data_IF_815805667883
#
_entry.id   IF_815805667883
#
_cell.length_a   1.000
_cell.length_b   1.000
_cell.length_c   1.000
_cell.angle_alpha   90.00
_cell.angle_beta   90.00
_cell.angle_gamma   90.00
#
_symmetry.space_group_name_H-M   'P 1'
#
loop_
_entity.id
_entity.type
_entity.pdbx_description
1 polymer ?
#
# COMPACT_ATOMS: atom_id res chain seq x y z
N UNK A 1 30.27 -17.36 3.48
CA UNK A 1 29.34 -16.83 2.54
C UNK A 1 29.06 -18.43 2.34
N UNK A 2 27.77 -18.27 2.43
CA UNK A 2 26.86 -19.43 2.07
C UNK A 2 26.85 -19.53 0.79
N UNK A 3 27.18 -20.96 0.39
CA UNK A 3 27.75 -21.47 -1.21
C UNK A 3 25.92 -21.10 -1.61
N UNK A 4 26.09 -20.22 -2.62
CA UNK A 4 24.99 -19.73 -3.23
C UNK A 4 24.80 -20.50 -4.31
N UNK A 5 23.76 -21.87 -3.67
CA UNK A 5 23.34 -22.80 -4.90
C UNK A 5 22.39 -22.50 -5.38
N UNK A 6 21.61 -21.34 -5.48
CA UNK A 6 20.49 -20.88 -6.09
C UNK A 6 20.75 -20.20 -7.36
N UNK A 7 20.43 -20.33 -8.53
CA UNK A 7 21.43 -18.98 -9.71
C UNK A 7 20.60 -18.09 -9.99
N UNK A 8 18.67 -18.67 -10.09
CA UNK A 8 18.04 -16.91 -10.61
C UNK A 8 16.78 -17.21 -10.12
N UNK A 9 16.78 -15.88 -9.47
CA UNK A 9 15.32 -15.36 -9.31
C UNK A 9 14.27 -14.38 -10.21
N UNK A 10 13.49 -14.64 -10.51
CA UNK A 10 12.48 -14.29 -11.41
C UNK A 10 11.32 -13.27 -10.31
N UNK A 11 11.56 -11.80 -10.26
CA UNK A 11 10.01 -11.37 -9.97
C UNK A 11 9.19 -10.39 -10.79
N UNK A 12 8.38 -10.25 -11.24
CA UNK A 12 7.42 -9.81 -12.30
C UNK A 12 6.41 -8.55 -11.27
N UNK A 13 6.48 -8.26 -12.24
CA UNK A 13 6.68 -6.40 -12.15
C UNK A 13 7.57 -5.95 -11.57
N UNK A 14 7.79 -4.20 -11.32
CA UNK A 14 8.21 -3.28 -10.70
C UNK A 14 7.84 -2.22 -10.01
N UNK A 15 6.52 -2.58 -9.98
CA UNK A 15 5.76 -1.77 -8.76
C UNK A 15 6.55 -1.50 -6.86
N UNK A 16 6.62 -1.18 -6.08
CA UNK A 16 6.60 -1.42 -4.70
C UNK A 16 6.94 -2.39 -4.11
N UNK A 17 5.97 -3.10 -4.32
CA UNK A 17 6.28 -5.01 -4.22
C UNK A 17 7.29 -5.96 -4.57
N UNK A 18 7.13 -5.37 -5.91
CA UNK A 18 8.30 -5.98 -6.64
C UNK A 18 9.68 -5.80 -6.58
N UNK A 19 9.99 -4.44 -6.47
CA UNK A 19 11.51 -3.29 -6.29
C UNK A 19 11.42 -3.57 -4.81
N UNK A 20 10.97 -3.88 -3.48
CA UNK A 20 11.20 -4.41 -2.43
C UNK A 20 11.67 -6.05 -2.11
N UNK A 21 10.54 -6.72 -3.23
CA UNK A 21 10.78 -8.22 -2.99
C UNK A 21 12.22 -8.73 -3.81
N UNK A 22 12.79 -7.89 -5.04
CA UNK A 22 14.10 -7.95 -5.82
C UNK A 22 14.96 -7.58 -4.71
N UNK A 23 14.88 -6.48 -4.17
CA UNK A 23 15.92 -6.38 -2.81
C UNK A 23 16.05 -7.47 -2.44
N UNK A 24 14.95 -7.60 -1.37
CA UNK A 24 15.05 -8.91 -0.32
C UNK A 24 15.79 -9.85 -0.49
N UNK A 25 15.34 -10.24 -2.02
CA UNK A 25 16.05 -12.37 -2.64
C UNK A 25 17.05 -11.83 -3.08
N UNK A 26 17.66 -10.21 -3.44
CA UNK A 26 19.21 -10.21 -4.03
C UNK A 26 20.32 -10.82 -3.74
N UNK A 27 19.90 -10.77 -2.28
CA UNK A 27 21.54 -11.63 -1.43
C UNK A 27 21.36 -13.05 -1.35
N UNK A 28 20.37 -13.77 -1.96
CA UNK A 28 20.18 -14.61 -1.89
C UNK A 28 19.98 -16.11 -3.15
N UNK A 29 20.43 -15.48 -3.98
CA UNK A 29 20.58 -15.57 -5.58
C UNK A 29 21.52 -15.07 -6.46
N UNK A 30 22.05 -15.83 -7.43
CA UNK A 30 23.12 -15.13 -7.96
C UNK A 30 22.90 -14.19 -9.10
N UNK A 31 21.84 -14.24 -9.69
CA UNK A 31 20.90 -13.12 -10.34
C UNK A 31 19.35 -13.25 -10.14
N UNK A 32 19.09 -11.51 -10.12
CA UNK A 32 17.83 -10.89 -10.02
C UNK A 32 17.14 -10.96 -11.28
N UNK A 33 16.13 -10.71 -11.67
CA UNK A 33 15.67 -10.31 -13.21
C UNK A 33 14.50 -9.57 -12.68
N UNK A 34 14.14 -8.32 -12.99
CA UNK A 34 12.95 -8.21 -12.60
C UNK A 34 12.12 -7.82 -13.83
N UNK A 35 10.95 -8.27 -14.35
CA UNK A 35 10.24 -8.34 -15.66
C UNK A 35 8.97 -7.22 -15.71
N UNK A 36 8.91 -6.23 -16.16
CA UNK A 36 8.06 -5.05 -16.26
C UNK A 36 7.71 -4.69 -17.70
N UNK A 37 6.35 -4.75 -17.76
CA UNK A 37 5.45 -4.65 -19.10
C UNK A 37 5.42 -3.01 -19.10
N UNK A 38 5.98 -2.10 -18.69
CA UNK A 38 6.10 -0.64 -19.10
C UNK A 38 7.53 -0.14 -19.01
N UNK A 39 7.49 0.73 -19.77
CA UNK A 39 8.76 1.56 -20.02
C UNK A 39 8.82 1.95 -18.51
N UNK A 40 10.05 2.33 -17.55
CA UNK A 40 10.27 2.79 -16.74
C UNK A 40 10.64 4.51 -16.91
N UNK A 41 9.82 5.11 -16.46
CA UNK A 41 10.50 6.76 -16.58
C UNK A 41 11.92 7.06 -15.96
N UNK A 42 12.80 7.20 -15.86
CA UNK A 42 14.26 7.99 -16.07
C UNK A 42 13.76 8.57 -14.58
N UNK A 43 13.50 9.31 -14.89
CA UNK A 43 12.65 10.51 -13.47
C UNK A 43 10.90 10.00 -12.71
N UNK A 44 11.14 10.62 -11.73
CA UNK A 44 9.54 10.67 -10.72
C UNK A 44 8.69 10.81 -11.86
N UNK A 45 7.96 10.04 -12.68
CA UNK A 45 6.93 10.42 -13.25
C UNK A 45 5.84 9.71 -13.39
N UNK A 46 4.29 9.71 -14.20
CA UNK A 46 3.48 8.81 -13.61
C UNK A 46 3.98 7.71 -14.83
N UNK A 47 2.91 6.26 -14.99
CA UNK A 47 2.87 5.42 -16.05
C UNK A 47 1.82 4.46 -15.65
N UNK A 48 1.73 4.16 -16.99
CA UNK A 48 0.08 3.17 -17.69
C UNK A 48 0.53 2.11 -16.25
N UNK A 49 1.33 1.22 -15.79
CA UNK A 49 0.84 -0.32 -15.16
C UNK A 49 0.54 0.47 -13.41
N UNK A 50 0.75 1.72 -13.37
CA UNK A 50 0.84 1.96 -11.64
C UNK A 50 -0.43 3.28 -12.07
N UNK A 51 -1.66 3.56 -12.64
CA UNK A 51 -2.63 4.63 -12.52
C UNK A 51 -2.90 5.27 -11.61
N UNK A 52 -2.98 4.41 -10.33
CA UNK A 52 -3.03 4.77 -8.91
C UNK A 52 -2.11 5.99 -8.65
N UNK A 53 -0.97 6.19 -9.14
CA UNK A 53 0.02 6.60 -8.78
C UNK A 53 -0.63 8.03 -8.87
N UNK A 54 -1.19 8.58 -9.60
CA UNK A 54 -1.37 10.20 -9.75
C UNK A 54 -2.42 10.50 -8.27
N UNK A 55 -2.86 9.57 -7.54
CA UNK A 55 -3.14 9.96 -6.15
C UNK A 55 -2.85 10.07 -5.15
N UNK A 56 -3.47 10.62 -4.12
CA UNK A 56 -2.76 10.86 -2.67
C UNK A 56 -1.91 9.35 -2.05
N UNK A 57 -0.77 8.84 -1.81
CA UNK A 57 -0.63 7.89 -1.28
C UNK A 57 0.07 8.18 0.17
N UNK A 58 0.46 7.69 0.92
CA UNK A 58 1.32 7.97 1.99
C UNK A 58 2.21 6.47 2.36
N UNK A 59 3.58 6.91 2.42
CA UNK A 59 4.52 5.50 3.11
C UNK A 59 4.36 5.73 4.78
N UNK A 60 3.52 4.32 5.76
CA UNK A 60 3.53 4.63 6.82
C UNK A 60 4.98 4.36 7.77
N UNK A 61 5.11 4.82 8.57
CA UNK A 61 6.26 4.38 9.19
C UNK A 61 6.44 3.09 9.20
N UNK A 62 5.77 2.48 9.39
CA UNK A 62 6.52 0.42 9.21
C UNK A 62 6.86 0.48 8.14
N UNK A 63 6.23 1.03 6.54
CA UNK A 63 6.94 0.75 5.55
C UNK A 63 8.18 1.17 5.86
N UNK A 64 8.97 2.50 5.87
CA UNK A 64 9.48 3.12 6.09
C UNK A 64 10.75 2.49 6.63
N UNK A 65 10.09 2.21 8.05
CA UNK A 65 11.30 0.88 8.67
C UNK A 65 11.34 0.30 7.77
N UNK A 66 10.66 -0.53 7.10
CA UNK A 66 10.51 -1.53 6.60
C UNK A 66 11.49 -1.42 5.15
N UNK A 67 11.49 0.12 4.39
CA UNK A 67 12.52 0.33 3.24
C UNK A 67 14.02 0.18 4.17
N UNK A 68 14.04 0.71 4.89
CA UNK A 68 15.23 1.08 5.54
C UNK A 68 16.51 -0.01 5.90
N UNK A 69 15.52 -0.98 6.40
CA UNK A 69 15.62 -2.50 6.57
C UNK A 69 16.55 -3.12 4.79
N UNK A 70 15.68 -3.08 4.06
CA UNK A 70 16.05 -3.61 2.83
C UNK A 70 17.06 -2.48 2.15
N UNK A 71 16.78 -0.94 2.77
CA UNK A 71 17.93 0.10 1.82
C UNK A 71 18.78 1.18 2.96
N UNK A 72 19.85 0.63 3.56
CA UNK A 72 20.23 1.31 4.82
C UNK A 72 20.51 2.63 4.15
N UNK A 73 19.98 3.96 5.11
CA UNK A 73 20.34 5.20 4.41
C UNK A 73 18.68 5.74 3.82
N UNK A 74 17.67 4.87 3.21
CA UNK A 74 16.43 5.55 2.95
C UNK A 74 15.68 6.30 3.65
N UNK A 75 16.01 6.95 4.42
CA UNK A 75 15.44 8.67 4.34
C UNK A 75 16.45 9.30 4.13
N UNK A 76 17.41 9.49 3.98
CA UNK A 76 18.16 10.16 3.74
C UNK A 76 17.89 10.43 2.25
N UNK A 77 18.11 9.18 1.12
CA UNK A 77 17.24 9.46 0.29
C UNK A 77 16.39 9.87 0.07
N UNK A 78 15.38 10.01 -0.07
CA UNK A 78 13.83 10.62 0.05
C UNK A 78 14.21 11.67 0.49
N UNK A 79 15.12 12.67 1.36
CA UNK A 79 15.39 13.99 1.93
C UNK A 79 15.64 14.68 0.80
N UNK A 80 16.63 14.05 0.35
CA UNK A 80 17.75 14.57 -1.02
C UNK A 80 16.87 14.71 -2.57
N UNK A 81 16.05 13.45 -2.64
CA UNK A 81 15.22 13.76 -3.85
C UNK A 81 13.54 14.84 -3.21
N UNK A 82 13.81 15.26 -2.44
CA UNK A 82 12.88 16.45 -1.78
C UNK A 82 11.59 15.79 -1.07
N UNK A 83 11.52 14.61 -0.77
CA UNK A 83 10.30 14.57 0.03
C UNK A 83 10.02 15.15 1.32
N UNK A 84 9.04 15.58 1.81
CA UNK A 84 8.57 16.38 2.22
C UNK A 84 8.42 15.44 3.93
N UNK A 85 9.49 15.85 5.30
CA UNK A 85 9.49 15.95 6.30
C UNK A 85 8.21 15.66 7.28
N UNK A 86 7.25 15.50 7.32
CA UNK A 86 6.22 15.42 8.47
C UNK A 86 6.05 14.60 10.15
N UNK A 87 5.82 15.53 10.79
CA UNK A 87 6.01 15.40 11.90
C UNK A 87 4.58 14.73 12.35
N UNK A 88 4.52 13.77 13.05
CA UNK A 88 3.24 13.11 12.74
C UNK A 88 2.67 13.21 14.33
N UNK A 89 1.50 13.50 14.09
CA UNK A 89 0.60 14.40 14.65
C UNK A 89 0.80 15.92 15.09
N UNK A 90 1.50 16.60 14.44
CA UNK A 90 1.47 17.95 14.43
C UNK A 90 1.10 18.83 13.38
N UNK A 91 1.60 17.87 12.29
CA UNK A 91 2.39 18.64 10.54
C UNK A 91 0.94 18.48 9.82
N UNK A 92 0.48 17.02 10.20
CA UNK A 92 -0.74 17.45 9.34
C UNK A 92 -1.99 17.29 10.31
N UNK A 93 -2.77 17.99 9.54
CA UNK A 93 -4.27 18.71 10.01
C UNK A 93 -5.22 17.08 10.23
N UNK A 94 -5.50 17.15 11.48
CA UNK A 94 -6.63 15.93 11.23
C UNK A 94 -8.14 15.82 11.43
N UNK A 95 -8.88 16.08 10.39
CA UNK A 95 -10.77 16.76 10.61
C UNK A 95 -11.34 15.35 11.00
N UNK A 96 -12.08 15.11 11.23
CA UNK A 96 -12.86 13.80 11.66
C UNK A 96 -13.77 13.96 12.50
N UNK A 97 -15.77 13.62 12.04
CA UNK A 97 -16.39 13.57 13.03
C UNK A 97 -16.02 13.66 14.13
N UNK A 98 -16.87 15.01 14.99
CA UNK A 98 -16.77 15.06 16.17
C UNK A 98 -15.22 16.05 17.01
N UNK A 99 -14.43 15.63 15.89
CA UNK A 99 -13.35 16.47 16.32
C UNK A 99 -13.01 17.19 14.97
N UNK A 100 -12.39 18.82 14.79
CA UNK A 100 -12.50 19.21 13.47
C UNK A 100 -11.66 20.61 13.88
N UNK A 101 -10.04 20.57 14.28
CA UNK A 101 -9.53 19.13 14.34
C UNK A 101 -9.37 18.59 15.52
N UNK A 102 -8.81 17.15 15.18
CA UNK A 102 -8.67 16.04 16.15
C UNK A 102 -7.48 16.93 16.89
N UNK A 103 -6.94 16.41 18.53
CA UNK A 103 -6.00 17.45 18.84
C UNK A 103 -4.79 17.20 18.60
N UNK A 104 -3.74 18.54 18.16
CA UNK A 104 -2.89 18.44 17.65
C UNK A 104 -1.64 18.43 18.48
N UNK A 105 -0.91 17.32 18.34
CA UNK A 105 0.02 16.75 19.87
C UNK A 105 1.14 15.83 18.72
N UNK A 106 2.53 16.41 19.20
CA UNK A 106 3.52 15.75 18.83
C UNK A 106 3.84 14.03 19.36
N UNK A 107 3.55 13.44 18.20
CA UNK A 107 3.71 12.18 18.66
C UNK A 107 4.86 11.26 19.12
N UNK A 108 6.69 12.12 18.49
CA UNK A 108 7.23 11.78 18.64
C UNK A 108 8.04 10.94 17.41
N UNK A 109 7.64 10.83 16.60
CA UNK A 109 8.88 10.62 14.98
C UNK A 109 7.83 11.17 13.55
N UNK A 110 8.74 10.77 13.28
CA UNK A 110 8.77 11.51 11.54
C UNK A 110 8.38 10.27 10.74
N UNK A 111 7.78 10.87 9.81
CA UNK A 111 6.79 10.43 8.33
C UNK A 111 7.65 11.58 6.90
N UNK A 112 7.52 10.72 5.67
CA UNK A 112 7.76 11.65 4.27
C UNK A 112 6.77 11.16 3.85
N UNK A 113 6.08 12.97 3.39
CA UNK A 113 5.08 12.84 2.51
C UNK A 113 5.65 13.16 0.92
N UNK A 114 4.94 12.81 -0.04
CA UNK A 114 5.91 12.82 -1.71
C UNK A 114 4.82 11.87 -2.57
N UNK A 115 4.90 12.53 -3.80
CA UNK A 115 4.12 11.54 -4.75
C UNK A 115 4.89 10.42 -4.79
N UNK A 116 3.72 9.47 -5.06
CA UNK A 116 4.20 8.13 -5.20
C UNK A 116 5.03 7.74 -6.58
N UNK A 117 5.55 8.67 -7.81
CA UNK A 117 6.41 8.51 -8.84
C UNK A 117 7.66 8.97 -7.75
N UNK A 118 7.89 9.70 -7.24
CA UNK A 118 8.99 9.94 -6.44
C UNK A 118 9.24 8.50 -5.50
N UNK A 119 8.57 8.57 -4.69
CA UNK A 119 8.76 7.19 -4.07
C UNK A 119 9.41 5.90 -4.94
N UNK A 120 8.91 5.66 -5.73
CA UNK A 120 9.06 4.70 -6.80
C UNK A 120 10.19 4.50 -7.09
N UNK A 121 10.68 5.95 -8.14
CA UNK A 121 11.83 6.40 -8.39
C UNK A 121 13.01 6.29 -7.68
N UNK A 122 13.24 6.98 -5.77
CA UNK A 122 14.40 6.86 -5.65
C UNK A 122 14.37 4.93 -5.42
N UNK A 123 13.49 4.66 -4.71
CA UNK A 123 13.40 2.89 -4.15
C UNK A 123 13.75 1.93 -5.45
N UNK A 124 13.57 2.42 -7.03
CA UNK A 124 14.09 2.30 -7.93
C UNK A 124 16.02 2.32 -8.21
N UNK A 125 15.90 3.87 -8.10
CA UNK A 125 17.27 4.08 -8.01
C UNK A 125 18.50 3.19 -7.02
N UNK A 126 17.56 2.86 -6.01
CA UNK A 126 18.23 1.82 -4.74
C UNK A 126 18.85 0.37 -5.27
N UNK A 127 17.40 -0.31 -6.28
CA UNK A 127 17.60 -1.65 -6.70
C UNK A 127 18.49 -1.77 -7.52
N UNK A 128 18.34 -0.38 -8.63
CA UNK A 128 19.36 -0.61 -9.48
C UNK A 128 20.88 -0.70 -9.51
N UNK A 129 21.51 -0.28 -7.99
CA UNK A 129 22.55 -0.25 -7.56
C UNK A 129 22.97 -1.58 -7.06
N UNK A 130 22.39 -2.65 -6.91
CA UNK A 130 22.32 -3.59 -6.75
C UNK A 130 23.19 -4.61 -7.50
N UNK A 131 24.44 -5.23 -7.69
CA UNK A 131 24.56 -5.67 -9.04
C UNK A 131 24.46 -6.37 -9.46
N UNK A 132 23.61 -7.61 -8.67
CA UNK A 132 23.06 -8.68 -9.29
C UNK A 132 21.13 -8.57 -9.56
N UNK A 133 20.72 -7.77 -9.72
CA UNK A 133 19.60 -7.05 -9.97
C UNK A 133 19.65 -6.73 -11.88
N UNK A 134 18.88 -7.07 -12.54
CA UNK A 134 18.50 -6.46 -13.91
C UNK A 134 16.88 -6.23 -14.18
N UNK A 135 16.59 -5.19 -15.10
CA UNK A 135 15.16 -4.99 -15.15
C UNK A 135 14.88 -5.12 -16.63
N UNK A 136 14.06 -5.95 -17.28
CA UNK A 136 13.68 -6.00 -18.31
C UNK A 136 12.18 -5.48 -18.35
N UNK A 137 12.32 -4.04 -19.26
CA UNK A 137 11.39 -3.02 -19.35
C UNK A 137 10.67 -3.74 -20.88
N UNK A 138 9.66 -3.53 -20.82
CA UNK A 138 8.46 -3.66 -22.27
C UNK A 138 8.40 -5.02 -22.12
N UNK A 139 8.40 -5.69 -21.58
CA UNK A 139 8.41 -7.43 -21.23
C UNK A 139 7.28 -7.53 -20.29
N UNK A 140 6.08 -8.45 -21.20
CA UNK A 140 5.61 -8.92 -20.46
C UNK A 140 5.19 -10.03 -20.28
N UNK A 141 5.00 -10.97 -18.71
CA UNK A 141 5.00 -12.36 -18.60
C UNK A 141 3.75 -12.56 -19.17
N UNK A 142 3.34 -14.31 -19.49
CA UNK A 142 2.57 -14.48 -20.51
C UNK A 142 2.70 -15.88 -19.68
N UNK A 143 3.45 -16.42 -19.05
CA UNK A 143 2.76 -17.80 -18.67
C UNK A 143 4.53 -17.82 -17.88
N UNK A 144 3.95 -18.68 -16.67
CA UNK A 144 4.71 -19.65 -15.26
C UNK A 144 5.02 -21.18 -16.06
N UNK A 145 5.91 -21.61 -16.00
CA UNK A 145 6.19 -22.70 -16.70
C UNK A 145 6.71 -23.90 -15.17
N UNK A 146 5.98 -24.55 -14.46
CA UNK A 146 6.02 -25.39 -13.73
C UNK A 146 6.26 -27.00 -13.94
N UNK A 147 6.80 -27.79 -13.92
CA UNK A 147 7.16 -29.17 -13.29
C UNK A 147 5.86 -30.16 -13.12
N UNK A 148 5.24 -30.94 -13.65
CA UNK A 148 4.26 -31.45 -12.96
C UNK A 148 4.56 -32.73 -12.22
N UNK A 149 5.54 -33.06 -12.58
CA UNK A 149 6.37 -34.19 -11.26
C UNK A 149 6.99 -34.22 -10.20
N UNK A 150 7.61 -32.59 -10.09
CA UNK A 150 7.89 -31.84 -8.90
C UNK A 150 6.81 -30.83 -8.10
N UNK A 151 6.13 -30.61 -9.17
CA UNK A 151 5.30 -29.49 -8.21
C UNK A 151 6.18 -28.12 -8.00
N UNK A 152 7.33 -28.07 -9.40
CA UNK A 152 8.17 -26.50 -8.92
C UNK A 152 8.22 -25.93 -10.20
N UNK A 153 8.44 -24.93 -9.53
CA UNK A 153 8.75 -24.01 -10.97
C UNK A 153 10.01 -24.01 -11.83
N UNK A 154 9.93 -23.94 -13.11
CA UNK A 154 11.31 -24.05 -13.56
C UNK A 154 11.40 -23.17 -14.27
N UNK A 155 10.63 -22.31 -15.27
CA UNK A 155 10.85 -20.73 -15.89
C UNK A 155 9.77 -20.18 -15.62
N UNK A 156 10.11 -18.69 -16.50
CA UNK A 156 9.35 -17.93 -16.82
C UNK A 156 8.95 -17.24 -17.83
N UNK A 157 7.61 -17.54 -19.02
CA UNK A 157 7.90 -17.16 -20.37
C UNK A 157 7.48 -15.81 -20.57
N UNK A 158 8.02 -15.02 -21.03
CA UNK A 158 7.91 -13.41 -21.61
C UNK A 158 7.76 -12.92 -22.79
N UNK A 159 7.36 -11.73 -22.92
CA UNK A 159 6.97 -11.44 -24.44
C UNK A 159 7.93 -9.91 -24.34
N UNK A 160 8.45 -9.64 -25.19
CA UNK A 160 9.33 -8.42 -25.09
C UNK A 160 8.69 -7.33 -26.51
N UNK A 161 8.18 -6.34 -26.55
CA UNK A 161 7.84 -5.50 -27.18
C UNK A 161 8.61 -5.76 -28.71
N UNK A 162 9.93 -5.96 -28.66
CA UNK A 162 11.18 -5.76 -29.75
C UNK A 162 11.33 -7.16 -29.86
N UNK A 163 10.59 -8.20 -29.54
CA UNK A 163 11.30 -9.29 -29.62
C UNK A 163 10.19 -10.85 -29.86
N UNK A 164 11.12 -11.81 -29.98
CA UNK A 164 10.24 -12.86 -29.72
C UNK A 164 9.89 -13.46 -28.47
N UNK A 165 9.10 -14.09 -28.11
CA UNK A 165 8.97 -14.62 -26.66
C UNK A 165 10.38 -15.48 -26.27
N UNK A 166 10.55 -15.06 -25.10
CA UNK A 166 11.54 -15.70 -24.42
C UNK A 166 11.08 -16.39 -22.99
N UNK A 167 12.22 -17.80 -23.11
CA UNK A 167 11.67 -18.35 -21.63
C UNK A 167 13.42 -18.41 -20.92
N UNK A 168 12.67 -18.21 -19.50
CA UNK A 168 13.96 -17.98 -18.91
C UNK A 168 13.53 -19.05 -17.60
N UNK A 169 15.00 -20.16 -17.02
CA UNK A 169 14.73 -20.10 -15.82
C UNK A 169 14.89 -19.86 -14.80
N UNK A 170 14.44 -20.48 -13.64
CA UNK A 170 14.24 -19.36 -12.43
C UNK A 170 13.89 -20.51 -11.53
N UNK A 171 14.61 -20.53 -10.03
CA UNK A 171 14.61 -21.41 -8.78
C UNK A 171 13.65 -20.87 -7.98
N UNK A 172 13.34 -19.19 -7.82
CA UNK A 172 12.16 -18.79 -7.39
C UNK A 172 11.48 -17.48 -8.22
N UNK A 173 10.33 -17.66 -8.64
CA UNK A 173 9.76 -17.11 -9.09
C UNK A 173 8.71 -15.89 -7.90
N UNK A 174 8.23 -14.75 -7.91
CA UNK A 174 7.92 -13.82 -6.97
C UNK A 174 6.90 -12.80 -7.97
N UNK A 175 5.58 -13.29 -7.97
CA UNK A 175 4.34 -12.52 -8.71
C UNK A 175 3.94 -11.15 -7.70
N UNK A 176 4.39 -9.79 -8.28
CA UNK A 176 4.05 -8.80 -7.51
C UNK A 176 3.60 -8.06 -8.78
N UNK A 177 2.85 -8.73 -9.32
CA UNK A 177 2.14 -8.18 -10.97
C UNK A 177 0.70 -6.92 -10.09
N UNK A 178 0.22 -7.34 -9.19
CA UNK A 178 -1.06 -6.34 -8.44
C UNK A 178 -2.17 -7.64 -8.80
N UNK A 179 -2.30 -8.65 -9.77
CA UNK A 179 -3.56 -9.17 -10.40
C UNK A 179 -3.40 -10.69 -9.86
N UNK A 180 -2.21 -11.01 -9.52
CA UNK A 180 -2.11 -12.73 -9.54
C UNK A 180 -2.74 -13.84 -10.42
N UNK A 181 -2.92 -12.64 -11.63
CA UNK A 181 -3.46 -13.87 -12.72
C UNK A 181 -2.31 -14.92 -13.45
N UNK A 182 -1.49 -14.84 -13.26
CA UNK A 182 -0.63 -15.87 -13.71
C UNK A 182 -0.28 -17.03 -12.98
N UNK A 183 0.04 -16.32 -11.46
CA UNK A 183 -0.14 -18.12 -10.39
C UNK A 183 -1.22 -18.48 -10.30
N UNK A 184 -2.96 -17.88 -10.49
CA UNK A 184 -4.01 -18.36 -10.64
C UNK A 184 -4.44 -19.50 -11.56
N UNK A 185 -3.72 -18.87 -12.81
CA UNK A 185 -3.38 -19.56 -14.21
C UNK A 185 -2.78 -21.11 -13.93
N UNK A 186 -1.50 -21.17 -13.29
CA UNK A 186 -0.78 -21.99 -13.34
C UNK A 186 -1.33 -23.48 -12.25
N UNK A 187 -2.21 -22.56 -11.04
CA UNK A 187 -2.95 -23.54 -10.33
C UNK A 187 -3.64 -24.49 -11.07
N UNK A 188 -4.47 -23.98 -11.77
CA UNK A 188 -5.50 -24.09 -12.96
C UNK A 188 -5.22 -25.33 -14.00
N UNK A 189 -4.12 -25.12 -14.53
CA UNK A 189 -3.09 -25.55 -14.95
C UNK A 189 -2.47 -27.25 -14.86
N UNK A 190 -2.10 -27.34 -13.48
CA UNK A 190 -1.61 -28.05 -12.36
C UNK A 190 -2.94 -28.79 -11.99
N UNK A 191 -4.10 -28.26 -12.23
CA UNK A 191 -5.44 -29.31 -11.15
C UNK A 191 -5.37 -28.76 -9.76
N UNK A 192 -4.55 -27.80 -9.49
CA UNK A 192 -4.27 -27.83 -8.44
C UNK A 192 -5.56 -26.36 -7.04
N UNK A 193 -6.20 -26.38 -6.10
CA UNK A 193 -7.01 -25.34 -5.65
C UNK A 193 -6.53 -24.12 -5.43
N UNK A 194 -7.08 -23.03 -5.95
CA UNK A 194 -7.42 -21.82 -6.27
C UNK A 194 -7.61 -21.02 -4.84
N UNK A 195 -7.05 -20.58 -4.47
CA UNK A 195 -6.92 -19.64 -2.79
C UNK A 195 -9.00 -19.30 -2.81
N UNK A 196 -9.15 -19.33 -1.42
CA UNK A 196 -10.57 -18.16 -1.19
C UNK A 196 -10.29 -16.70 -1.24
N UNK A 197 -11.53 -16.51 -2.08
CA UNK A 197 -11.32 -14.64 -1.91
C UNK A 197 -12.24 -14.58 -1.03
N UNK A 198 -11.45 -13.52 -0.03
CA UNK A 198 -12.66 -12.38 0.62
C UNK A 198 -12.64 -11.00 -0.14
N UNK A 199 -13.60 -10.56 -0.59
CA UNK A 199 -13.99 -9.11 -1.25
C UNK A 199 -14.98 -8.13 -0.23
N UNK A 200 -14.66 -7.00 0.20
CA UNK A 200 -15.23 -5.73 0.64
C UNK A 200 -15.77 -5.05 -0.95
N UNK A 201 -16.66 -4.98 -1.30
CA UNK A 201 -17.19 -3.82 -1.96
C UNK A 201 -17.66 -2.43 -1.87
N UNK A 202 -16.50 -1.98 -1.82
CA UNK A 202 -16.45 -0.01 -1.72
C UNK A 202 -17.18 0.74 -2.44
N UNK A 203 -16.86 0.26 -3.98
CA UNK A 203 -17.33 0.87 -4.82
C UNK A 203 -16.55 2.50 -4.51
N UNK A 204 -15.27 2.31 -4.64
CA UNK A 204 -14.58 3.87 -4.01
C UNK A 204 -14.18 4.62 -5.46
N UNK A 205 -14.33 5.63 -5.22
CA UNK A 205 -14.20 6.87 -6.31
C UNK A 205 -13.18 8.01 -6.18
N UNK A 206 -11.95 8.51 -6.81
CA UNK A 206 -10.76 9.60 -6.73
C UNK A 206 -11.12 10.21 -7.62
N UNK A 207 -10.76 11.66 -7.30
CA UNK A 207 -9.88 12.41 -8.29
C UNK A 207 -8.98 13.17 -7.67
N UNK A 208 -8.31 13.34 -7.95
CA UNK A 208 -6.94 13.95 -8.07
C UNK A 208 -6.20 15.15 -8.95
N UNK A 209 -5.57 16.20 -8.26
CA UNK A 209 -4.98 16.99 -8.90
C UNK A 209 -3.81 17.64 -8.22
N UNK A 210 -3.02 18.15 -8.91
CA UNK A 210 -1.49 18.73 -7.65
C UNK A 210 -1.79 20.34 -8.49
N UNK A 211 -1.78 21.02 -6.93
CA UNK A 211 -1.41 22.08 -6.75
C UNK A 211 -0.51 23.10 -6.51
N UNK A 212 -0.19 24.26 -6.65
CA UNK A 212 0.95 24.87 -6.10
C UNK A 212 0.40 25.46 -5.29
N UNK A 213 1.66 24.97 -3.64
CA UNK A 213 1.29 25.20 -2.17
C UNK A 213 1.91 26.61 -2.10
N UNK A 214 1.02 28.11 -1.89
CA UNK A 214 1.28 29.37 -1.82
C UNK A 214 2.61 29.52 -0.55
N UNK A 215 3.31 30.00 -0.52
CA UNK A 215 4.49 30.58 0.38
C UNK A 215 4.17 31.17 1.59
N UNK A 216 3.00 31.95 1.17
CA UNK A 216 2.51 32.90 2.87
C UNK A 216 1.22 32.26 2.95
N UNK A 217 1.23 30.79 3.04
CA UNK A 217 0.27 29.48 3.85
C UNK A 217 0.64 29.59 5.60
N UNK A 218 0.15 30.76 6.41
CA UNK A 218 -0.13 31.04 7.39
C UNK A 218 -0.70 29.97 8.57
N UNK A 219 -1.28 29.09 7.89
CA UNK A 219 -1.89 27.69 8.47
C UNK A 219 -0.38 27.23 9.37
N UNK A 220 -0.54 26.64 10.59
CA UNK A 220 0.03 25.77 11.72
C UNK A 220 0.59 23.90 11.50
N UNK A 221 -0.12 23.85 10.28
CA UNK A 221 -0.18 22.97 9.12
C UNK A 221 0.43 22.51 8.13
N UNK A 222 1.20 21.57 7.92
CA UNK A 222 1.83 20.82 6.13
C UNK A 222 0.56 20.11 5.43
N UNK A 223 -0.23 19.57 5.58
CA UNK A 223 -1.44 19.34 4.90
C UNK A 223 -2.81 19.03 6.12
N UNK A 224 -3.82 18.55 5.30
CA UNK A 224 -4.73 18.26 5.97
C UNK A 224 -5.29 16.53 5.60
N UNK A 225 -6.34 16.40 6.63
CA UNK A 225 -7.17 14.60 6.37
C UNK A 225 -7.91 14.95 6.61
N UNK A 226 -9.11 15.10 5.88
CA UNK A 226 -11.01 15.16 6.61
C UNK A 226 -10.98 13.98 5.90
N UNK A 227 -11.78 13.18 6.98
CA UNK A 227 -12.32 11.87 6.91
C UNK A 227 -14.04 12.03 7.02
N UNK A 228 -14.75 11.08 6.15
CA UNK A 228 -16.48 11.62 5.83
C UNK A 228 -16.76 11.50 7.19
N UNK A 229 -18.07 11.40 6.83
CA UNK A 229 -19.20 11.49 8.39
C UNK A 229 -20.48 10.25 8.23
N UNK A 230 -19.52 8.86 8.06
CA UNK A 230 -20.10 7.75 7.56
C UNK A 230 -21.30 6.97 8.67
N UNK A 231 -22.28 6.55 8.39
CA UNK A 231 -22.58 6.52 7.33
C UNK A 231 -23.37 7.44 6.21
N UNK A 232 -23.37 8.58 7.14
CA UNK A 232 -23.91 9.89 6.31
C UNK A 232 -23.72 9.96 4.78
N UNK A 233 -22.80 10.16 5.00
CA UNK A 233 -21.62 10.77 3.80
C UNK A 233 -20.39 10.03 3.51
N UNK A 234 -19.57 9.84 2.15
CA UNK A 234 -18.65 9.20 2.16
C UNK A 234 -17.61 10.37 1.50
N UNK A 235 -18.04 11.15 1.53
CA UNK A 235 -17.00 12.25 1.01
C UNK A 235 -15.43 12.33 1.96
N UNK A 236 -14.54 12.52 1.37
CA UNK A 236 -13.46 12.64 2.11
C UNK A 236 -12.28 13.38 1.11
N UNK A 237 -11.19 13.97 2.31
CA UNK A 237 -10.30 14.44 0.98
C UNK A 237 -8.88 14.20 1.80
N UNK A 238 -7.54 14.25 1.18
CA UNK A 238 -6.33 14.60 1.12
C UNK A 238 -5.32 15.56 0.59
N UNK A 239 -5.00 16.43 1.77
CA UNK A 239 -4.07 17.60 1.14
C UNK A 239 -2.97 17.22 1.53
N UNK A 240 -2.08 16.72 0.42
CA UNK A 240 -0.76 16.47 1.06
C UNK A 240 0.37 17.05 0.59
N UNK A 241 1.28 17.84 1.11
CA UNK A 241 2.63 18.74 0.90
C UNK A 241 3.36 17.53 0.10
N UNK A 242 4.04 17.57 -0.85
CA UNK A 242 4.79 16.70 -1.86
C UNK A 242 5.71 17.90 -2.43
N UNK A 243 6.75 16.91 -2.79
CA UNK A 243 8.06 17.88 -3.48
C UNK A 243 7.75 18.74 -3.99
N UNK A 244 8.71 19.83 -3.96
CA UNK A 244 9.06 21.12 -4.92
C UNK A 244 7.42 22.12 -5.44
N UNK A 245 7.62 22.10 -3.17
CA UNK A 245 6.45 22.92 -2.81
C UNK A 245 5.14 22.77 -3.69
N UNK A 246 4.91 22.08 -3.62
CA UNK A 246 3.33 21.71 -4.44
C UNK A 246 2.62 20.54 -3.09
N UNK A 247 1.11 20.74 -3.18
CA UNK A 247 0.29 20.29 -2.92
C UNK A 247 -0.70 18.84 -3.73
N UNK A 248 -0.65 17.79 -3.23
CA UNK A 248 -1.48 16.98 -3.33
C UNK A 248 -2.77 17.00 -2.93
N UNK A 249 -3.76 16.88 -3.86
CA UNK A 249 -5.08 17.25 -3.34
C UNK A 249 -5.91 16.07 -3.90
N UNK A 250 -6.34 15.13 -3.15
CA UNK A 250 -7.05 14.03 -3.30
C UNK A 250 -8.82 14.44 -2.61
N UNK A 251 -9.75 14.29 -3.18
CA UNK A 251 -11.13 13.95 -2.76
C UNK A 251 -11.65 12.54 -3.46
N UNK A 252 -12.39 12.09 -2.50
CA UNK A 252 -13.57 10.35 -2.96
C UNK A 252 -14.41 10.41 -2.45
N UNK A 253 -15.39 9.49 -2.51
CA UNK A 253 -16.67 8.72 -2.09
C UNK A 253 -16.96 7.49 -2.63
N UNK A 254 -17.97 7.32 -1.62
CA UNK A 254 -18.08 5.40 -2.59
C UNK A 254 -19.84 5.50 -2.63
N UNK A 255 -19.71 4.15 -3.50
CA UNK A 255 -21.13 4.20 -3.91
C UNK A 255 -22.15 4.82 -4.65
N UNK A 256 -20.86 5.49 -5.68
CA UNK A 256 -21.84 6.54 -6.62
C UNK A 256 -21.48 7.57 -6.30
N UNK A 257 -21.26 8.12 -5.06
CA UNK A 257 -21.19 9.62 -4.80
C UNK A 257 -19.02 10.08 -5.68
N UNK A 258 -18.80 9.70 -7.09
CA UNK A 258 -18.21 9.62 -7.45
C UNK A 258 -17.94 11.17 -7.90
N UNK A 259 -16.60 11.97 -7.53
CA UNK A 259 -15.90 13.44 -7.87
C UNK A 259 -16.16 13.35 -9.21
N UNK A 260 -16.53 14.71 -9.71
CA UNK A 260 -16.69 15.25 -10.80
C UNK A 260 -14.75 14.80 -11.34
N UNK A 261 -14.83 15.10 -12.96
CA UNK A 261 -13.60 15.18 -13.63
C UNK A 261 -13.38 16.62 -14.16
N UNK A 262 -14.52 17.33 -14.01
CA UNK A 262 -13.86 18.90 -14.48
C UNK A 262 -13.61 19.68 -13.64
N UNK A 263 -13.27 20.88 -13.66
CA UNK A 263 -12.93 21.96 -12.36
C UNK A 263 -13.67 22.22 -11.64
N UNK A 264 -14.92 22.83 -12.48
CA UNK A 264 -16.06 23.23 -11.87
C UNK A 264 -16.74 22.41 -10.94
N UNK A 265 -17.07 21.11 -11.25
CA UNK A 265 -17.59 20.59 -10.52
C UNK A 265 -16.55 19.41 -9.42
N UNK A 266 -15.26 19.65 -9.73
CA UNK A 266 -14.19 19.26 -9.03
C UNK A 266 -13.92 19.83 -7.77
N UNK A 267 -14.25 21.60 -7.99
CA UNK A 267 -14.14 22.64 -6.68
C UNK A 267 -15.74 22.36 -6.05
N UNK A 268 -16.73 22.09 -6.64
CA UNK A 268 -17.78 21.96 -5.84
C UNK A 268 -18.09 20.77 -5.23
N UNK A 269 -17.45 19.90 -5.33
CA UNK A 269 -17.06 18.84 -4.29
C UNK A 269 -16.38 19.19 -3.44
N UNK A 270 -15.37 19.56 -3.72
CA UNK A 270 -14.62 20.07 -2.38
C UNK A 270 -15.07 21.22 -1.61
N UNK A 271 -15.56 22.11 -1.80
CA UNK A 271 -16.77 23.20 -1.21
C UNK A 271 -17.87 22.21 -0.34
N UNK A 272 -18.68 21.15 -1.35
CA UNK A 272 -19.22 20.19 -0.12
C UNK A 272 -18.73 19.30 1.18
N UNK A 273 -17.48 19.35 1.34
CA UNK A 273 -16.64 18.89 2.56
C UNK A 273 -17.46 19.39 3.34
N UNK A 274 -16.79 18.56 4.42
CA UNK A 274 -17.62 18.44 6.22
C UNK A 274 -17.16 19.64 6.69
N UNK A 275 -16.18 20.32 6.57
CA UNK A 275 -14.84 21.42 6.75
C UNK A 275 -14.34 22.11 5.75
N UNK A 276 -14.90 23.63 5.75
CA UNK A 276 -13.68 24.14 5.03
C UNK A 276 -12.77 24.13 4.58
N UNK A 277 -11.54 23.69 5.35
CA UNK A 277 -10.15 23.80 5.85
C UNK A 277 -9.50 23.81 4.30
N UNK A 278 -9.65 22.32 3.89
CA UNK A 278 -9.27 22.21 2.44
C UNK A 278 -9.58 23.06 1.14
N UNK A 279 -10.79 23.20 1.48
CA UNK A 279 -11.59 24.30 0.30
C UNK A 279 -11.03 25.84 0.36
N UNK A 280 -10.54 26.31 1.47
CA UNK A 280 -10.10 27.48 1.65
C UNK A 280 -8.61 27.71 1.40
N UNK A 281 -8.07 26.64 1.43
CA UNK A 281 -6.92 26.53 1.03
C UNK A 281 -6.37 26.21 -0.28
N UNK A 282 -7.08 25.87 -0.86
CA UNK A 282 -6.95 25.40 -2.86
C UNK A 282 -7.99 26.39 -3.39
N UNK A 283 -8.74 26.82 -3.28
CA UNK A 283 -9.84 27.81 -4.31
C UNK A 283 -9.02 28.68 -4.56
N UNK A 284 -7.69 29.40 -4.42
CA UNK A 284 -7.20 30.58 -5.17
C UNK A 284 -5.87 29.83 -6.05
N UNK A 285 -5.89 28.55 -5.05
CA UNK A 285 -4.23 27.77 -5.64
C UNK A 285 -4.23 27.54 -7.45
N UNK A 286 -3.32 27.81 -7.68
CA UNK A 286 -2.76 27.45 -9.40
C UNK A 286 -2.71 26.36 -9.44
N UNK A 287 -3.56 25.49 -10.06
CA UNK A 287 -3.16 23.83 -10.79
C UNK A 287 -2.27 23.84 -11.61
N UNK A 288 -1.40 22.76 -11.55
CA UNK A 288 -0.05 22.68 -12.12
C UNK A 288 -0.61 21.29 -12.68
N UNK A 289 -1.73 20.10 -12.55
CA UNK A 289 -1.86 19.39 -13.37
C UNK A 289 -3.53 19.23 -13.89
N UNK A 290 -3.81 18.08 -14.65
CA UNK A 290 -5.38 17.92 -14.79
C UNK A 290 -5.63 17.12 -13.75
N UNK A 291 -7.11 17.08 -13.56
CA UNK A 291 -7.83 16.24 -12.58
C UNK A 291 -7.34 14.76 -13.47
N UNK A 292 -7.22 13.86 -12.47
CA UNK A 292 -7.11 12.54 -12.80
C UNK A 292 -7.87 11.75 -11.89
N UNK A 293 -9.25 10.42 -12.47
CA UNK A 293 -9.81 9.98 -12.06
C UNK A 293 -9.21 8.56 -11.84
N UNK A 294 -10.15 7.72 -10.60
CA UNK A 294 -9.65 5.99 -10.03
C UNK A 294 -10.94 5.71 -10.18
N UNK A 295 -10.79 4.84 -9.89
CA UNK A 295 -11.96 4.07 -9.48
C UNK A 295 -11.63 2.23 -9.14
N UNK A 296 -11.75 2.03 -7.49
CA UNK A 296 -11.26 0.43 -7.25
C UNK A 296 -13.19 -0.06 -6.81
N UNK A 297 -13.39 -1.23 -7.58
CA UNK A 297 -14.33 -1.73 -7.26
C UNK A 297 -14.49 -2.50 -5.61
N UNK A 298 -13.72 -2.82 -5.05
CA UNK A 298 -13.48 -3.94 -3.83
C UNK A 298 -12.15 -3.91 -3.77
N UNK A 299 -11.61 -3.84 -1.72
CA UNK A 299 -10.66 -5.04 -1.43
C UNK A 299 -10.52 -6.08 -1.74
N UNK A 300 -9.16 -6.88 -1.88
CA UNK A 300 -9.49 -8.22 -2.35
C UNK A 300 -8.45 -8.97 -1.01
N UNK A 301 -8.70 -10.02 -0.25
CA UNK A 301 -7.78 -10.83 0.15
C UNK A 301 -8.09 -12.25 -0.36
N UNK A 302 -6.65 -12.78 -1.03
CA UNK A 302 -6.54 -14.20 -0.92
C UNK A 302 -6.17 -15.01 0.12
N UNK A 303 -6.55 -15.63 -0.02
CA UNK A 303 -6.18 -16.89 1.57
C UNK A 303 -5.67 -17.90 1.17
N UNK A 304 -4.29 -17.77 0.89
CA UNK A 304 -2.94 -18.58 0.15
C UNK A 304 -2.53 -19.19 1.23
N UNK A 305 -2.49 -18.86 2.38
CA UNK A 305 -2.12 -19.59 3.52
C UNK A 305 -3.16 -20.62 4.59
N UNK A 306 -4.39 -20.95 3.16
CA UNK A 306 -5.27 -22.30 3.84
C UNK A 306 -5.06 -23.12 2.23
N UNK A 307 -4.33 -22.96 2.09
CA UNK A 307 -3.77 -23.90 0.40
C UNK A 307 -3.42 -25.46 1.18
N UNK A 308 -3.25 -26.16 1.03
CA UNK A 308 -2.96 -27.51 1.29
C UNK A 308 -1.73 -27.79 0.68
N UNK A 309 -1.62 -27.60 -0.48
CA UNK A 309 -0.62 -27.27 -1.47
C UNK A 309 -0.59 -26.06 -2.04
N UNK A 310 0.88 -26.11 -3.09
CA UNK A 310 1.17 -24.89 -3.46
C UNK A 310 2.25 -25.23 -4.39
N UNK A 311 2.98 -24.72 -5.44
CA UNK A 311 3.59 -24.43 -6.00
C UNK A 311 5.35 -24.52 -5.77
N UNK A 312 6.16 -25.42 -5.60
CA UNK A 312 7.82 -24.68 -4.50
C UNK A 312 8.26 -23.95 -5.66
N UNK A 313 8.64 -23.14 -5.33
CA UNK A 313 9.70 -22.08 -5.80
C UNK A 313 9.01 -20.58 -6.61
N UNK A 314 7.37 -20.55 -5.95
CA UNK A 314 6.83 -19.24 -6.60
C UNK A 314 6.09 -18.70 -5.01
N UNK A 315 6.06 -17.69 -5.24
CA UNK A 315 5.30 -16.90 -3.88
C UNK A 315 4.81 -15.38 -4.28
N UNK A 316 3.39 -15.36 -4.25
CA UNK A 316 2.88 -14.14 -4.68
C UNK A 316 2.76 -12.75 -3.12
N UNK A 317 3.09 -11.47 -3.76
CA UNK A 317 3.16 -10.57 -2.71
C UNK A 317 2.64 -9.40 -3.17
N UNK A 318 2.32 -7.99 -1.93
CA UNK A 318 1.58 -7.11 -2.83
C UNK A 318 0.08 -7.31 -2.79
N UNK A 319 -0.30 -6.52 -3.78
CA UNK A 319 -2.08 -6.76 -4.34
C UNK A 319 -2.07 -7.97 -5.12
N UNK A 320 -1.61 -8.89 -5.39
CA UNK A 320 -1.44 -10.14 -5.70
C UNK A 320 -1.85 -10.93 -4.91
N UNK A 321 -1.46 -10.75 -3.27
CA UNK A 321 -2.35 -11.80 -2.35
C UNK A 321 -3.04 -10.86 -1.84
N UNK A 322 -2.73 -9.34 -1.42
CA UNK A 322 -4.00 -8.84 -0.92
C UNK A 322 -4.02 -6.98 -0.93
N UNK A 323 -5.24 -6.27 -1.80
CA UNK A 323 -5.24 -5.26 -2.25
C UNK A 323 -6.48 -4.62 -1.24
N UNK A 324 -5.98 -4.03 -0.44
CA UNK A 324 -6.45 -2.69 -0.05
C UNK A 324 -7.32 -1.98 -0.09
N UNK A 325 -7.87 -1.12 0.52
CA UNK A 325 -8.93 0.37 0.24
C UNK A 325 -7.53 1.14 0.19
N UNK A 326 -7.02 1.75 -0.69
CA UNK A 326 -6.09 2.98 -1.07
C UNK A 326 -6.29 4.16 0.10
N UNK A 327 -7.80 4.29 0.40
CA UNK A 327 -7.53 5.40 1.52
C UNK A 327 -7.11 5.45 2.89
N UNK A 328 -7.03 4.03 3.19
CA UNK A 328 -6.24 4.24 4.24
C UNK A 328 -5.07 3.99 3.99
N UNK A 329 -3.87 3.99 2.65
CA UNK A 329 -2.12 4.51 2.28
C UNK A 329 -1.73 3.40 2.70
N UNK A 330 -2.03 1.70 3.13
CA UNK A 330 -1.57 0.71 3.34
C UNK A 330 -0.76 0.06 2.89
N UNK A 331 -0.86 -0.36 1.03
CA UNK A 331 -0.37 -1.44 0.79
C UNK A 331 0.65 -1.33 -0.20
N UNK A 332 1.64 0.26 -0.06
CA UNK A 332 2.99 0.03 -0.06
C UNK A 332 4.14 -0.78 1.36
N UNK A 333 3.45 -0.28 2.24
CA UNK A 333 3.73 -0.12 3.60
C UNK A 333 3.88 -1.93 3.97
N UNK A 334 2.74 -2.25 3.69
CA UNK A 334 2.62 -3.96 3.90
C UNK A 334 3.57 -4.46 3.22
N UNK A 335 3.37 -4.13 1.48
CA UNK A 335 4.68 -4.77 0.59
C UNK A 335 5.86 -4.55 0.91
N UNK A 336 7.01 -3.48 1.38
CA UNK A 336 7.66 -3.62 2.26
C UNK A 336 7.81 -4.75 3.08
N UNK A 337 6.92 -4.46 4.01
CA UNK A 337 7.38 -5.48 4.97
C UNK A 337 7.13 -6.80 4.86
N UNK A 338 6.13 -7.55 3.76
CA UNK A 338 6.51 -8.46 3.53
C UNK A 338 7.68 -8.78 2.98
N UNK A 339 8.45 -7.73 2.24
CA UNK A 339 9.64 -8.39 1.76
C UNK A 339 10.87 -8.24 2.52
N UNK A 340 10.58 -8.02 3.84
CA UNK A 340 11.32 -8.34 4.96
C UNK A 340 11.23 -9.13 5.36
N UNK A 341 9.80 -10.31 5.47
CA UNK A 341 9.49 -11.37 5.91
C UNK A 341 10.33 -12.07 4.77
N UNK A 342 10.03 -12.24 3.74
CA UNK A 342 10.47 -12.67 2.62
C UNK A 342 12.05 -12.89 2.70
N UNK A 343 12.79 -12.11 3.37
CA UNK A 343 14.45 -11.72 2.93
C UNK A 343 15.20 -12.85 4.52
N UNK A 344 13.99 -12.95 5.33
CA UNK A 344 14.52 -13.31 6.73
C UNK A 344 14.17 -14.97 6.87
N UNK A 345 13.17 -15.26 5.87
CA UNK A 345 12.94 -16.80 5.54
C UNK A 345 13.68 -17.01 5.12
N UNK A 346 14.81 -16.42 4.15
CA UNK A 346 15.58 -16.77 3.14
C UNK A 346 17.01 -16.80 3.94
N UNK A 347 17.27 -16.16 4.61
CA UNK A 347 17.85 -16.03 5.90
C UNK A 347 17.94 -17.31 6.65
N UNK A 348 17.08 -17.89 7.43
CA UNK A 348 16.90 -18.62 7.88
C UNK A 348 17.04 -20.05 7.70
N UNK A 349 17.24 -20.35 5.52
CA UNK A 349 17.53 -21.23 5.19
C UNK A 349 16.33 -21.96 4.72
N UNK A 350 15.17 -21.43 4.97
CA UNK A 350 13.97 -22.42 4.67
C UNK A 350 13.86 -23.21 3.43
N UNK A 351 13.82 -24.01 3.14
CA UNK A 351 13.76 -24.72 1.80
C UNK A 351 12.80 -24.49 0.82
N UNK A 352 13.16 -24.21 -0.59
CA UNK A 352 12.06 -23.76 -1.85
C UNK A 352 10.75 -24.43 -1.28
N UNK A 353 10.42 -25.33 -1.15
CA UNK A 353 9.35 -26.52 -1.16
C UNK A 353 8.50 -25.93 -0.10
N UNK A 354 9.04 -25.26 1.07
CA UNK A 354 8.61 -24.78 2.09
C UNK A 354 8.34 -23.07 2.12
N UNK A 355 8.91 -22.53 1.17
CA UNK A 355 9.28 -21.13 1.60
C UNK A 355 7.64 -20.57 1.34
N UNK A 356 6.65 -20.67 0.32
CA UNK A 356 5.58 -20.11 0.02
C UNK A 356 4.89 -20.59 1.25
N UNK A 357 4.38 -21.52 2.26
CA UNK A 357 3.86 -21.88 2.75
C UNK A 357 4.05 -21.01 4.40
N UNK A 358 5.48 -20.81 4.48
CA UNK A 358 5.65 -20.49 5.68
C UNK A 358 5.52 -19.26 5.49
N UNK A 359 6.09 -18.42 4.30
CA UNK A 359 6.02 -16.92 4.07
C UNK A 359 4.20 -16.55 3.97
N UNK A 360 3.28 -17.12 3.71
CA UNK A 360 2.15 -17.30 3.28
C UNK A 360 1.45 -17.35 5.13
N UNK A 361 2.40 -17.75 5.60
CA UNK A 361 1.92 -18.06 6.73
C UNK A 361 2.22 -16.62 8.06
N UNK A 362 3.45 -16.30 8.17
CA UNK A 362 4.05 -15.62 8.45
C UNK A 362 3.70 -13.81 8.00
N UNK A 363 3.56 -13.71 7.18
CA UNK A 363 2.86 -12.53 6.71
C UNK A 363 1.44 -12.12 7.45
N UNK A 364 0.42 -13.16 7.64
CA UNK A 364 -0.42 -12.98 8.45
C UNK A 364 -1.02 -12.13 9.36
N UNK A 365 0.22 -11.86 10.07
CA UNK A 365 0.19 -10.44 11.27
C UNK A 365 0.15 -9.05 10.45
N UNK A 366 1.44 -9.07 9.53
CA UNK A 366 0.86 -7.94 8.73
C UNK A 366 -0.14 -7.32 8.01
N UNK A 367 -1.15 -8.56 7.27
CA UNK A 367 -2.35 -8.58 6.78
C UNK A 367 -3.18 -8.34 7.87
N UNK A 368 -3.26 -8.99 8.71
CA UNK A 368 -4.48 -8.32 9.80
C UNK A 368 -4.84 -7.18 10.41
N UNK A 369 -3.76 -5.99 10.07
CA UNK A 369 -4.22 -5.15 10.79
C UNK A 369 -4.72 -3.80 9.78
N UNK A 370 -3.95 -4.08 8.55
CA UNK A 370 -4.94 -3.27 7.47
C UNK A 370 -6.31 -4.20 7.02
N UNK A 371 -6.45 -5.64 6.82
CA UNK A 371 -7.58 -5.83 6.82
C UNK A 371 -8.75 -5.55 7.33
N UNK A 372 -8.17 -5.23 8.98
CA UNK A 372 -9.10 -4.79 10.23
C UNK A 372 -9.80 -3.94 9.98
N UNK A 373 -8.64 -2.73 9.55
CA UNK A 373 -9.12 -1.12 9.10
C UNK A 373 -10.01 -1.02 7.88
N UNK A 374 -9.79 -2.29 6.85
CA UNK A 374 -10.86 -2.21 5.65
C UNK A 374 -12.34 -2.77 6.16
N UNK A 375 -12.17 -3.40 6.71
CA UNK A 375 -13.65 -3.78 7.40
C UNK A 375 -14.67 -2.83 7.97
N UNK A 376 -14.06 -1.65 8.12
CA UNK A 376 -14.74 -0.56 8.63
C UNK A 376 -15.77 0.02 7.18
N UNK A 377 -15.76 -0.13 6.44
CA UNK A 377 -16.03 0.33 5.15
C UNK A 377 -17.67 -0.64 5.23
N UNK A 378 -17.50 -1.44 6.16
CA UNK A 378 -18.95 -2.12 6.23
C UNK A 378 -20.03 -1.37 6.93
N UNK A 379 -19.52 -0.36 7.69
CA UNK A 379 -20.36 0.96 7.96
C UNK A 379 -20.93 1.80 6.97
N UNK A 380 -20.87 1.35 5.72
CA UNK A 380 -21.97 1.99 4.96
C UNK A 380 -23.04 0.36 4.48
N UNK A 381 -24.04 0.89 4.31
CA UNK A 381 -24.92 0.06 4.14
C UNK A 381 -25.17 -1.30 2.69
N UNK A 382 -24.53 0.04 1.82
CA UNK A 382 -24.46 -0.60 0.29
C UNK A 382 -23.14 -1.42 0.10
N UNK A 383 -21.85 -1.40 1.01
CA UNK A 383 -21.23 -2.57 1.15
C UNK A 383 -21.54 -3.67 0.84
N UNK A 384 -20.97 -4.40 0.03
CA UNK A 384 -20.91 -5.56 -0.36
C UNK A 384 -19.94 -6.43 0.34
N UNK A 385 -20.02 -7.74 0.31
CA UNK A 385 -19.53 -8.95 0.90
C UNK A 385 -19.75 -9.52 2.06
N UNK A 386 -19.39 -9.99 3.63
CA UNK A 386 -19.84 -10.43 3.87
C UNK A 386 -19.39 -10.12 5.47
N UNK A 387 -20.66 -9.22 6.00
CA UNK A 387 -20.94 -8.12 6.92
C UNK A 387 -20.84 -8.73 8.54
N UNK A 388 -19.36 -9.02 9.24
CA UNK A 388 -18.90 -9.13 10.55
C UNK A 388 -20.35 -8.96 10.86
N UNK A 389 -20.84 -10.39 12.22
CA UNK A 389 -21.50 -10.37 12.92
C UNK A 389 -21.45 -9.60 14.40
N UNK A 390 -20.05 -9.14 14.62
CA UNK A 390 -19.44 -7.99 15.69
C UNK A 390 -19.62 -6.59 15.49
N UNK A 391 -19.96 -6.23 13.83
CA UNK A 391 -19.50 -5.08 13.48
C UNK A 391 -20.12 -3.60 14.10
N UNK A 392 -21.18 -3.97 14.74
CA UNK A 392 -21.57 -3.03 15.85
C UNK A 392 -20.87 -2.36 16.86
N UNK A 393 -20.11 -3.44 17.48
CA UNK A 393 -19.78 -3.64 18.71
C UNK A 393 -17.99 -2.95 18.36
N UNK A 394 -17.72 -3.37 17.17
CA UNK A 394 -16.17 -2.94 16.44
C UNK A 394 -16.23 -1.46 16.69
N UNK A 395 -17.17 -1.30 15.63
CA UNK A 395 -17.56 0.79 15.67
C UNK A 395 -18.08 1.21 16.84
N UNK A 396 -18.34 0.52 17.90
CA UNK A 396 -18.96 1.01 18.88
C UNK A 396 -17.47 1.61 19.70
N UNK A 397 -16.50 0.07 20.01
CA UNK A 397 -15.25 0.64 20.67
C UNK A 397 -14.67 1.64 19.76
N UNK A 398 -14.65 1.55 18.29
CA UNK A 398 -13.39 2.54 17.55
C UNK A 398 -14.10 4.00 17.74
N UNK A 399 -15.23 4.05 17.96
CA UNK A 399 -15.66 5.42 18.63
C UNK A 399 -15.25 5.97 19.87
N UNK A 400 -15.48 5.09 21.03
CA UNK A 400 -14.62 5.03 22.43
C UNK A 400 -13.41 5.40 22.55
N UNK A 401 -12.46 4.29 21.86
CA UNK A 401 -11.44 4.27 21.59
C UNK A 401 -10.71 6.01 20.95
N UNK A 402 -11.65 6.42 20.14
CA UNK A 402 -11.22 7.80 19.51
C UNK A 402 -11.50 9.02 20.95
N UNK A 403 -12.55 8.82 21.37
CA UNK A 403 -12.82 9.91 22.68
C UNK A 403 -11.62 9.64 23.15
N UNK A 404 -11.23 8.35 23.59
CA UNK A 404 -10.32 8.48 25.09
C UNK A 404 -8.93 8.84 24.38
N UNK A 405 -8.91 8.56 23.15
CA UNK A 405 -7.41 9.26 22.31
C UNK A 405 -7.47 10.42 22.38
N UNK A 406 -8.47 11.42 21.97
CA UNK A 406 -8.87 12.90 21.92
C UNK A 406 -8.25 13.30 23.58
N UNK A 407 -8.61 12.63 24.67
CA UNK A 407 -8.27 13.18 25.94
C UNK A 407 -7.06 12.63 26.22
N UNK A 408 -6.46 11.73 25.99
CA UNK A 408 -4.90 10.66 26.38
C UNK A 408 -3.69 10.75 25.51
N UNK A 409 -3.03 11.29 25.76
CA UNK A 409 -1.87 11.33 24.91
C UNK A 409 -1.09 10.24 24.07
N UNK A 410 -1.16 9.21 25.20
CA UNK A 410 0.04 7.54 25.37
C UNK A 410 -1.00 7.20 24.26
N UNK A 411 -2.41 7.35 24.69
CA UNK A 411 -3.93 6.27 23.73
C UNK A 411 -3.21 6.99 22.43
N UNK A 412 -3.69 7.94 22.06
CA UNK A 412 -3.59 8.80 20.74
C UNK A 412 -1.94 8.52 20.37
N UNK A 413 -1.15 8.15 20.73
CA UNK A 413 0.27 8.08 20.50
C UNK A 413 0.14 5.98 19.85
N UNK A 414 -0.60 5.42 20.95
CA UNK A 414 -0.82 4.24 20.52
C UNK A 414 -1.72 3.91 19.35
N UNK A 415 -2.74 4.74 18.93
CA UNK A 415 -3.52 4.54 18.14
C UNK A 415 -2.69 4.84 16.67
N UNK A 416 -1.70 5.81 16.87
CA UNK A 416 -1.74 6.29 15.56
C UNK A 416 -0.32 5.28 14.87
N UNK A 417 0.69 4.85 16.09
CA UNK A 417 1.74 3.59 15.69
C UNK A 417 0.69 2.65 15.57
N UNK A 418 -0.78 1.63 15.56
CA UNK A 418 -1.33 1.15 15.12
C UNK A 418 -1.14 1.55 13.51
N UNK A 419 -1.63 2.47 13.18
CA UNK A 419 -2.32 2.73 12.03
C UNK A 419 -0.73 3.35 11.07
N UNK A 420 -0.32 3.48 11.75
CA UNK A 420 1.05 3.57 10.90
C UNK A 420 1.86 2.00 10.80
N UNK A 421 1.23 0.85 11.07
CA UNK A 421 1.60 -0.11 11.12
C UNK A 421 3.08 -0.33 11.82
N UNK A 422 3.41 0.52 12.79
CA UNK A 422 4.29 0.25 14.22
C UNK A 422 4.13 -0.90 15.22
N UNK A 423 3.08 -0.92 15.11
CA UNK A 423 2.33 -2.23 16.21
C UNK A 423 0.95 -2.89 15.91
N UNK A 424 0.66 -3.97 15.85
CA UNK A 424 -0.45 -4.61 15.69
C UNK A 424 -1.03 -4.27 16.28
N UNK A 425 -2.71 -4.60 15.74
CA UNK A 425 -3.84 -4.00 16.17
C UNK A 425 -4.06 -4.73 17.48
N UNK A 426 -3.87 -5.82 17.83
CA UNK A 426 -4.06 -6.42 19.23
C UNK A 426 -3.56 -5.61 20.03
N UNK A 427 -2.57 -4.43 20.26
CA UNK A 427 -2.19 -3.83 20.88
C UNK A 427 -3.70 -2.59 21.77
N UNK A 428 -4.18 -2.58 20.50
CA UNK A 428 -5.44 -1.66 20.75
C UNK A 428 -6.53 -2.27 21.82
N UNK A 429 -6.26 -3.81 21.92
CA UNK A 429 -7.08 -4.18 22.65
C UNK A 429 -6.40 -5.20 24.13
N UNK A 430 -5.61 -4.19 24.52
CA UNK A 430 -4.80 -4.58 26.15
C UNK A 430 -5.73 -4.68 26.60
N UNK A 431 -5.96 -5.49 28.31
CA UNK A 431 -6.77 -5.72 28.84
C UNK A 431 -6.80 -4.32 29.49
N UNK A 432 -5.92 -3.53 30.14
CA UNK A 432 -5.67 -2.82 30.76
C UNK A 432 -6.47 -0.95 29.67
N UNK A 433 -6.41 -1.09 28.67
CA UNK A 433 -6.51 -0.17 27.41
C UNK A 433 -8.23 -0.65 27.43
N UNK A 434 -8.40 -1.98 27.53
CA UNK A 434 -9.86 -2.25 26.78
C UNK A 434 -10.89 -1.55 27.86
N UNK A 435 -10.35 -2.18 29.31
CA UNK A 435 -11.27 -1.80 30.65
C UNK A 435 -11.33 -0.19 30.39
N UNK A 436 -10.92 0.33 29.93
CA UNK A 436 -11.05 2.32 30.07
C UNK A 436 -11.76 2.30 28.36
N UNK A 437 -11.52 1.48 27.45
CA UNK A 437 -11.94 2.09 26.33
C UNK A 437 -14.00 1.56 26.59
N UNK A 438 -14.20 0.45 27.24
CA UNK A 438 -15.37 0.04 27.80
C UNK A 438 -16.25 0.74 28.83
N UNK A 439 -15.60 1.53 29.51
CA UNK A 439 -16.29 2.55 30.64
C UNK A 439 -16.60 3.80 29.83
N UNK A 440 -16.34 4.06 28.52
CA UNK A 440 -17.02 4.95 28.09
C UNK A 440 -18.13 4.47 27.03
N UNK A 441 -18.50 3.35 26.58
CA UNK A 441 -19.79 2.78 26.15
C UNK A 441 -20.38 2.37 27.08
#
# INVERSE_FOLDING_TARGET
VPDIARNHAVVIGAGMAGLTAAQAISRHFGKVTIIERDMLPAEAAPRSGTPQAQHAHMLLAGGLKALQTLFPGFENDLAEAGAVKVRTGKDIRFERPGFDPFPIRDLGFDIFSMSRPLLEAVTRGRVLQTPNIGICMRSRVTRLVASRDTMRIEAVRYESEDGPAVTVEADLVVEASGRCGLTLQLLEELSLQKPEETEIGIDQAYASTIVERPLDHDADWLGNIMLPSAPASSRGAFLFPIEKQRWLLSIGGNHGDAPPGDRAGFMDFVRSLRTPTIYDAVRDARPLTDIVRYQLPCSTRRHFERLEFFPAGLVATGDALCRFNPVFGQGMSVAAQEAVILDRLLMEGVPMERLARDFFAAIQDTIATPWGVAVNDFVYPATRGVRPADLAQRLEYGMALTKLAAQDPEVHRLTVEVSQLLKPQAALREPLLAARVMSLI
#
